data_IF_547152314256
#
_entry.id   IF_547152314256
#
_cell.length_a   1.000
_cell.length_b   1.000
_cell.length_c   1.000
_cell.angle_alpha   90.00
_cell.angle_beta   90.00
_cell.angle_gamma   90.00
#
_symmetry.space_group_name_H-M   'P 1'
#
loop_
_entity.id
_entity.type
_entity.pdbx_description
1 polymer ?
#
# COMPACT_ATOMS: atom_id res chain seq x y z
N UNK A 1 -10.73 -7.62 27.90
CA UNK A 1 -10.82 -6.31 26.83
C UNK A 1 -9.67 -7.06 25.57
N UNK A 2 -10.43 -7.32 24.32
CA UNK A 2 -10.12 -7.41 23.05
C UNK A 2 -9.02 -6.12 22.96
N UNK A 3 -7.60 -6.00 23.11
CA UNK A 3 -6.75 -5.00 22.89
C UNK A 3 -6.31 -5.30 21.09
N UNK A 4 -6.39 -4.27 20.40
CA UNK A 4 -5.44 -4.30 19.29
C UNK A 4 -4.49 -3.63 19.04
N UNK A 5 -3.35 -4.18 18.80
CA UNK A 5 -1.76 -3.82 18.76
C UNK A 5 -1.53 -3.43 17.48
N UNK A 6 -2.27 -3.58 16.78
CA UNK A 6 -1.58 -2.88 15.21
C UNK A 6 -2.94 -2.34 14.28
N UNK A 7 -2.74 -2.01 12.99
CA UNK A 7 -3.42 -1.69 12.49
C UNK A 7 -3.10 -1.99 10.89
N UNK A 8 -3.45 -2.21 9.92
CA UNK A 8 -3.06 -2.54 8.12
C UNK A 8 -4.29 -2.23 7.31
N UNK A 9 -4.43 -1.99 6.16
CA UNK A 9 -5.06 -1.26 5.26
C UNK A 9 -4.54 -2.48 3.43
N UNK A 10 -5.55 -2.50 2.84
CA UNK A 10 -5.24 -2.93 1.76
C UNK A 10 -4.79 -2.19 0.88
N UNK A 11 -4.56 -2.76 -0.89
CA UNK A 11 -4.45 -1.31 -1.81
C UNK A 11 -5.30 -0.73 -2.23
N UNK A 12 -6.84 -1.35 -1.86
CA UNK A 12 -7.88 -0.12 -2.74
C UNK A 12 -7.99 0.72 -1.53
N UNK A 13 -7.56 0.37 -0.55
CA UNK A 13 -7.91 1.76 1.07
C UNK A 13 -6.96 3.08 0.49
N UNK A 14 -5.77 2.56 -0.22
CA UNK A 14 -4.55 3.47 -0.77
C UNK A 14 -5.04 4.11 -2.09
N UNK A 15 -5.63 3.42 -2.98
CA UNK A 15 -5.90 3.29 -4.29
C UNK A 15 -6.76 4.61 -4.23
N UNK A 16 -7.91 4.86 -3.26
CA UNK A 16 -8.90 5.52 -3.23
C UNK A 16 -8.50 7.10 -2.74
N UNK A 17 -7.41 6.78 -2.14
CA UNK A 17 -6.79 8.16 -1.46
C UNK A 17 -5.51 8.48 -2.40
N UNK A 18 -5.54 8.10 -3.49
CA UNK A 18 -4.58 8.49 -4.82
C UNK A 18 -3.06 8.45 -4.50
N UNK A 19 -2.76 7.50 -3.34
CA UNK A 19 -1.17 7.34 -2.99
C UNK A 19 -0.39 8.81 -2.63
N UNK A 20 -1.59 9.49 -1.59
CA UNK A 20 -0.43 10.86 -1.94
C UNK A 20 -0.09 10.60 -0.18
N UNK A 21 1.23 9.96 0.07
CA UNK A 21 1.20 10.36 1.39
C UNK A 21 2.16 11.28 2.02
N UNK A 22 2.24 12.43 1.36
CA UNK A 22 2.73 13.71 1.80
C UNK A 22 1.16 14.52 2.17
N UNK A 23 0.05 13.66 1.95
CA UNK A 23 -1.23 14.68 2.54
C UNK A 23 -2.54 13.36 2.63
N UNK A 24 -3.50 13.91 3.63
CA UNK A 24 -4.72 13.46 3.71
C UNK A 24 -4.77 12.15 4.78
N UNK A 25 -5.07 11.25 4.43
CA UNK A 25 -5.39 10.02 5.16
C UNK A 25 -4.12 9.69 5.97
N UNK A 26 -3.11 9.46 5.19
CA UNK A 26 -1.45 8.66 5.10
C UNK A 26 -0.90 9.18 6.08
N UNK A 27 -1.37 10.96 6.16
CA UNK A 27 -0.70 11.32 7.68
C UNK A 27 -1.44 10.88 8.73
N UNK A 28 -2.48 10.77 9.25
CA UNK A 28 -3.08 9.82 10.28
C UNK A 28 -2.02 9.36 10.96
N UNK A 29 -1.35 8.16 10.31
CA UNK A 29 -0.87 7.12 10.91
C UNK A 29 0.82 7.33 11.56
N UNK A 30 1.07 8.51 11.17
CA UNK A 30 1.74 9.33 11.63
C UNK A 30 1.57 9.42 13.27
N UNK A 31 0.31 9.56 13.98
CA UNK A 31 0.24 9.55 15.15
C UNK A 31 0.78 7.94 16.07
N UNK A 32 0.94 7.11 15.38
CA UNK A 32 1.11 5.84 16.11
C UNK A 32 2.62 5.01 16.01
N UNK A 33 3.44 6.21 15.80
CA UNK A 33 5.01 6.15 15.16
C UNK A 33 5.40 5.68 16.31
N UNK A 34 5.38 6.51 17.57
CA UNK A 34 5.90 6.16 19.06
C UNK A 34 4.98 5.89 19.83
N UNK A 35 3.41 5.39 19.34
CA UNK A 35 2.70 4.62 20.27
C UNK A 35 3.19 3.43 20.32
N UNK A 36 1.67 2.40 21.42
CA UNK A 36 1.69 1.16 21.08
C UNK A 36 1.26 0.41 19.94
N UNK A 37 0.67 0.55 19.21
CA UNK A 37 -0.10 0.60 17.46
C UNK A 37 0.74 0.24 17.04
N UNK A 38 1.06 -0.74 16.26
CA UNK A 38 1.86 -1.08 14.96
C UNK A 38 1.33 -0.40 13.41
N UNK A 39 1.73 0.13 12.69
CA UNK A 39 0.81 0.43 11.13
C UNK A 39 1.99 -0.96 10.88
N UNK A 40 0.99 -1.83 9.95
CA UNK A 40 1.51 -2.89 9.05
C UNK A 40 1.35 -2.82 7.66
N UNK A 41 2.12 -3.02 6.87
CA UNK A 41 1.58 -4.27 5.61
C UNK A 41 1.90 -5.01 5.01
N UNK A 42 1.73 -5.75 4.02
CA UNK A 42 2.34 -7.35 3.84
C UNK A 42 3.36 -7.17 2.40
N UNK A 43 4.29 -7.87 2.15
CA UNK A 43 5.05 -7.17 1.11
C UNK A 43 4.52 -7.34 -0.12
N UNK A 44 3.61 -8.49 -0.48
CA UNK A 44 2.53 -8.10 -1.79
C UNK A 44 2.11 -6.37 -1.56
N UNK A 45 1.52 -5.93 -0.76
CA UNK A 45 0.92 -4.59 -0.69
C UNK A 45 2.13 -3.65 -0.92
N UNK A 46 2.82 -3.71 -0.50
CA UNK A 46 4.13 -3.07 -0.65
C UNK A 46 4.30 -2.95 -2.23
N UNK A 47 4.80 -4.09 -2.86
CA UNK A 47 4.52 -4.31 -4.25
C UNK A 47 3.91 -3.66 -4.77
N UNK A 48 2.47 -3.57 -4.75
CA UNK A 48 1.60 -2.66 -5.41
C UNK A 48 1.43 -1.54 -5.52
N UNK A 49 1.84 -0.69 -4.03
CA UNK A 49 2.21 0.53 -4.00
C UNK A 49 3.48 1.19 -4.85
N UNK A 50 4.16 0.53 -4.75
CA UNK A 50 6.12 0.91 -5.35
C UNK A 50 5.47 0.98 -7.10
N UNK A 51 4.77 -0.43 -7.32
CA UNK A 51 4.23 -0.18 -8.81
C UNK A 51 3.58 0.94 -8.71
N UNK A 52 2.74 1.17 -8.07
CA UNK A 52 2.00 2.33 -9.01
C UNK A 52 2.80 3.80 -8.67
N UNK A 53 3.33 3.94 -7.89
CA UNK A 53 4.19 5.13 -7.48
C UNK A 53 5.37 5.27 -8.86
N UNK A 54 5.46 4.16 -9.33
CA UNK A 54 6.77 4.40 -10.19
C UNK A 54 5.95 4.42 -11.86
N UNK A 55 4.72 3.67 -11.95
CA UNK A 55 3.86 3.98 -13.15
C UNK A 55 3.43 5.45 -13.10
N UNK A 56 3.08 6.18 -11.88
CA UNK A 56 2.83 7.63 -11.48
C UNK A 56 3.84 8.19 -12.02
N UNK A 57 4.99 8.28 -11.55
CA UNK A 57 6.18 8.74 -11.88
C UNK A 57 6.56 8.55 -13.53
N UNK A 58 6.49 7.88 -13.97
CA UNK A 58 6.89 7.40 -15.49
C UNK A 58 5.96 7.99 -16.46
N UNK A 59 4.45 8.01 -15.81
CA UNK A 59 3.45 8.98 -16.74
C UNK A 59 3.96 10.74 -16.87
N UNK A 60 4.45 11.30 -15.44
CA UNK A 60 4.57 12.81 -15.66
C UNK A 60 5.59 12.53 -16.16
N UNK A 61 6.59 11.98 -16.13
CA UNK A 61 8.01 12.13 -16.53
C UNK A 61 7.71 12.61 -18.52
N UNK A 62 7.09 11.58 -18.89
CA UNK A 62 6.56 11.59 -20.26
C UNK A 62 6.04 12.39 -20.72
N UNK A 63 4.72 13.11 -19.79
CA UNK A 63 4.11 14.42 -19.91
C UNK A 63 4.77 15.69 -19.74
N UNK A 64 5.90 15.84 -18.97
CA UNK A 64 6.77 17.01 -18.73
C UNK A 64 7.20 17.03 -20.01
N UNK A 65 7.89 15.74 -20.47
CA UNK A 65 9.21 15.62 -21.53
C UNK A 65 8.66 16.03 -22.98
N UNK A 66 6.84 15.67 -23.11
CA UNK A 66 6.46 15.86 -24.18
C UNK A 66 6.19 17.49 -24.07
N UNK A 67 5.34 17.98 -22.60
CA UNK A 67 5.76 19.89 -23.18
C UNK A 67 6.65 20.01 -23.41
N UNK A 68 7.66 19.98 -22.83
CA UNK A 68 9.32 20.51 -23.20
C UNK A 68 8.97 20.86 -24.63
N UNK A 69 8.98 19.47 -25.39
CA UNK A 69 9.70 19.02 -26.81
C UNK A 69 8.55 20.02 -27.64
N UNK A 70 7.07 20.43 -26.91
CA UNK A 70 5.93 20.79 -27.86
C UNK A 70 6.59 22.80 -27.76
N UNK A 71 7.12 22.95 -26.33
CA UNK A 71 7.50 24.17 -26.28
C UNK A 71 8.79 24.75 -27.38
N UNK A 72 9.47 23.87 -27.47
CA UNK A 72 10.45 23.96 -28.39
C UNK A 72 10.21 24.07 -29.69
N UNK A 73 9.34 23.31 -29.78
CA UNK A 73 8.49 23.57 -31.82
C UNK A 73 8.04 24.86 -31.64
N UNK A 74 6.81 25.10 -31.28
CA UNK A 74 6.27 26.25 -30.91
C UNK A 74 6.79 27.23 -30.89
N UNK A 75 8.40 27.78 -30.55
CA UNK A 75 8.96 28.56 -29.70
C UNK A 75 8.42 29.61 -28.81
N UNK A 76 8.18 28.74 -27.96
CA UNK A 76 7.99 29.37 -26.41
C UNK A 76 8.27 29.54 -25.10
N UNK A 77 9.18 28.55 -25.73
CA UNK A 77 10.92 28.69 -24.86
C UNK A 77 11.91 29.73 -25.07
N UNK A 78 12.05 30.61 -24.59
CA UNK A 78 13.15 31.32 -24.43
C UNK A 78 14.34 30.95 -24.57
N UNK A 79 15.00 30.29 -23.61
CA UNK A 79 15.97 28.89 -23.85
C UNK A 79 15.93 27.72 -24.83
N UNK A 80 16.40 27.87 -25.77
CA UNK A 80 16.00 26.62 -26.62
C UNK A 80 17.02 25.87 -26.60
N UNK A 81 17.69 25.48 -25.58
CA UNK A 81 18.99 24.99 -25.56
C UNK A 81 18.48 24.15 -24.03
N UNK A 82 17.22 24.32 -23.23
CA UNK A 82 16.82 24.02 -21.98
C UNK A 82 16.75 22.67 -22.09
N UNK A 83 17.36 21.67 -20.63
CA UNK A 83 16.98 20.41 -20.94
C UNK A 83 16.59 20.10 -19.40
N UNK A 84 15.83 19.35 -19.22
CA UNK A 84 15.28 18.94 -17.70
C UNK A 84 15.90 17.37 -17.51
N UNK A 85 16.36 16.60 -18.42
CA UNK A 85 16.59 16.11 -18.12
C UNK A 85 17.63 15.61 -16.73
N UNK A 86 18.85 16.63 -17.00
CA UNK A 86 19.42 16.54 -15.49
C UNK A 86 18.35 16.90 -14.28
N UNK A 87 17.47 17.42 -14.30
CA UNK A 87 16.74 17.66 -12.77
C UNK A 87 15.58 16.63 -12.48
N UNK A 88 15.57 15.86 -13.58
CA UNK A 88 14.55 14.89 -13.38
C UNK A 88 14.94 13.50 -12.68
N UNK A 89 14.57 12.68 -11.59
CA UNK A 89 14.63 12.02 -10.66
C UNK A 89 14.52 10.65 -11.63
N UNK A 90 15.17 9.57 -11.32
CA UNK A 90 14.99 8.56 -12.11
C UNK A 90 13.41 8.12 -11.42
N UNK A 91 11.99 7.46 -12.46
CA UNK A 91 11.14 7.29 -11.47
C UNK A 91 10.84 5.95 -10.74
N UNK A 92 11.98 4.87 -11.01
CA UNK A 92 11.58 3.89 -9.97
C UNK A 92 12.12 4.12 -8.50
N UNK A 93 13.76 4.90 -9.02
CA UNK A 93 14.39 5.36 -7.75
C UNK A 93 13.38 6.39 -6.78
N UNK A 94 12.70 7.14 -7.38
CA UNK A 94 12.19 7.78 -6.58
C UNK A 94 10.34 7.63 -6.03
N UNK A 95 10.19 6.47 -6.51
CA UNK A 95 9.21 6.12 -6.11
C UNK A 95 9.48 5.01 -4.86
N UNK A 96 10.74 4.62 -4.76
CA UNK A 96 11.11 3.34 -4.11
C UNK A 96 11.82 4.45 -2.62
N UNK A 97 12.06 5.57 -3.07
CA UNK A 97 12.70 6.60 -2.34
C UNK A 97 11.60 7.33 -0.79
N UNK A 98 10.30 7.31 -2.12
CA UNK A 98 8.84 8.13 -1.37
C UNK A 98 8.07 7.09 -0.42
N UNK A 99 8.46 5.83 -0.99
CA UNK A 99 7.64 4.70 0.05
C UNK A 99 8.47 4.39 1.54
N UNK A 100 10.02 4.62 0.81
CA UNK A 100 11.14 4.25 2.33
C UNK A 100 10.48 5.34 3.61
N UNK A 101 10.68 6.65 3.08
CA UNK A 101 10.32 7.87 3.72
C UNK A 101 8.65 7.66 4.38
N UNK A 102 8.10 7.25 3.41
CA UNK A 102 6.45 6.93 4.10
C UNK A 102 6.45 6.48 5.65
N UNK A 103 7.55 5.23 5.13
CA UNK A 103 7.81 3.89 6.44
C UNK A 103 8.42 4.63 7.50
N UNK A 104 9.31 5.17 7.32
CA UNK A 104 9.96 6.19 8.33
C UNK A 104 9.15 7.04 8.84
N UNK A 105 8.43 7.75 8.09
CA UNK A 105 7.56 9.18 9.06
C UNK A 105 6.27 8.53 9.95
N UNK A 106 5.78 6.81 9.53
CA UNK A 106 4.32 6.41 10.12
C UNK A 106 5.20 5.62 11.17
N UNK A 107 6.14 4.96 11.39
CA UNK A 107 6.74 3.97 11.94
C UNK A 107 6.11 2.67 11.00
N UNK A 108 5.74 2.66 9.67
CA UNK A 108 4.98 1.47 9.54
C UNK A 108 6.01 0.09 9.19
N UNK A 109 5.54 -0.77 9.31
CA UNK A 109 6.13 -2.27 9.08
C UNK A 109 5.77 -3.08 8.41
N UNK A 110 7.06 -3.52 7.34
CA UNK A 110 6.48 -4.58 6.24
C UNK A 110 6.78 -5.71 6.93
N UNK A 111 5.42 -6.30 6.74
CA UNK A 111 5.49 -7.67 7.63
C UNK A 111 6.05 -8.97 5.80
N UNK A 112 7.25 -9.76 6.47
CA UNK A 112 7.51 -10.54 5.54
C UNK A 112 6.61 -11.64 5.46
N UNK A 113 6.64 -11.81 3.92
CA UNK A 113 6.04 -13.40 3.67
C UNK A 113 7.12 -14.86 4.15
N UNK A 114 7.69 -14.72 4.39
CA UNK A 114 9.09 -15.76 4.49
C UNK A 114 8.56 -17.48 4.85
N UNK A 115 7.56 -17.12 6.30
CA UNK A 115 7.16 -18.05 6.84
C UNK A 115 5.41 -18.39 6.12
N UNK A 116 4.98 -17.48 5.07
CA UNK A 116 3.88 -18.55 4.29
C UNK A 116 4.42 -19.73 3.65
N UNK A 117 3.53 -20.30 3.55
CA UNK A 117 3.56 -21.83 3.33
C UNK A 117 3.02 -22.42 1.77
N UNK A 118 3.09 -21.98 0.41
CA UNK A 118 2.61 -22.32 -0.31
C UNK A 118 1.78 -23.43 -0.24
N UNK A 119 1.44 -24.36 0.65
CA UNK A 119 0.83 -25.25 0.67
C UNK A 119 -0.54 -24.53 1.19
N UNK A 120 -0.36 -23.52 2.37
CA UNK A 120 -1.39 -23.11 2.51
C UNK A 120 -2.29 -21.91 1.91
N UNK A 121 -1.73 -21.55 0.71
CA UNK A 121 -1.69 -20.75 -0.42
C UNK A 121 -2.41 -21.82 -1.37
N UNK A 122 -2.18 -22.55 -1.80
CA UNK A 122 -2.87 -24.10 -2.68
C UNK A 122 -4.05 -24.14 -2.10
N UNK A 123 -4.42 -24.46 -0.78
CA UNK A 123 -5.08 -25.18 -0.08
C UNK A 123 -6.40 -23.87 0.00
N UNK A 124 -5.91 -22.64 0.56
CA UNK A 124 -7.24 -21.20 0.14
C UNK A 124 -7.71 -21.37 -1.36
N UNK A 125 -6.69 -21.92 -2.36
CA UNK A 125 -7.49 -21.55 -3.79
C UNK A 125 -8.27 -23.38 -3.98
N UNK A 126 -8.05 -24.76 -3.96
CA UNK A 126 -8.47 -25.23 -4.31
C UNK A 126 -10.04 -25.54 -3.19
N UNK A 127 -10.19 -25.43 -2.13
CA UNK A 127 -10.86 -24.93 -1.34
C UNK A 127 -11.86 -23.44 -1.91
N UNK A 128 -11.40 -22.70 -2.45
CA UNK A 128 -12.42 -21.76 -2.62
C UNK A 128 -12.75 -20.86 -1.25
N UNK A 129 -12.21 -21.25 -0.51
CA UNK A 129 -11.89 -20.35 0.85
C UNK A 129 -11.02 -18.49 0.50
N UNK A 130 -11.92 -17.50 0.74
CA UNK A 130 -11.59 -16.08 0.92
C UNK A 130 -9.69 -16.37 0.75
N UNK A 131 -9.21 -15.62 0.14
CA UNK A 131 -9.77 -14.48 -1.07
C UNK A 131 -10.09 -15.00 -2.27
N UNK A 132 -10.27 -16.34 -2.44
CA UNK A 132 -10.43 -17.26 -3.77
C UNK A 132 -11.85 -17.72 -3.70
N UNK A 133 -12.59 -16.70 -3.53
CA UNK A 133 -14.64 -16.94 -3.26
C UNK A 133 -14.83 -16.20 -4.92
N UNK A 134 -14.25 -15.69 -5.60
CA UNK A 134 -14.70 -14.91 -6.89
C UNK A 134 -13.91 -15.68 -8.15
N UNK A 135 -15.04 -14.92 -9.52
CA UNK A 135 -14.48 -15.85 -10.43
C UNK A 135 -13.41 -15.71 -11.27
N UNK A 136 -12.25 -14.59 -10.20
CA UNK A 136 -10.84 -13.88 -11.05
C UNK A 136 -9.62 -14.58 -9.44
N UNK A 137 -10.08 -15.86 -9.47
CA UNK A 137 -9.24 -16.41 -8.36
C UNK A 137 -7.78 -16.37 -8.32
N UNK A 138 -7.27 -16.19 -9.87
CA UNK A 138 -6.01 -15.65 -10.56
C UNK A 138 -5.36 -14.89 -9.85
N UNK A 139 -5.94 -13.43 -9.90
CA UNK A 139 -5.51 -12.21 -9.17
C UNK A 139 -5.35 -12.02 -7.54
N UNK A 140 -6.14 -12.95 -6.58
CA UNK A 140 -6.53 -13.28 -5.48
C UNK A 140 -5.50 -13.66 -4.57
N UNK A 141 -3.92 -14.22 -5.10
CA UNK A 141 -2.97 -14.76 -4.97
C UNK A 141 -2.17 -13.67 -3.78
N UNK A 142 -2.07 -12.50 -4.18
CA UNK A 142 -1.25 -11.17 -3.50
C UNK A 142 -2.16 -11.42 -2.10
N UNK A 143 -3.13 -11.39 -2.10
CA UNK A 143 -4.60 -11.08 -1.20
C UNK A 143 -4.08 -12.75 -0.38
N UNK A 144 -4.12 -13.62 -0.65
CA UNK A 144 -3.80 -14.79 0.16
C UNK A 144 -2.65 -14.97 0.90
N UNK A 145 -1.33 -14.46 -0.12
CA UNK A 145 -0.08 -14.16 0.71
C UNK A 145 -0.23 -13.16 1.63
N UNK A 146 -1.00 -11.58 1.56
CA UNK A 146 -0.82 -10.76 2.95
C UNK A 146 -1.71 -11.27 4.39
N UNK A 147 -2.90 -11.88 3.78
CA UNK A 147 -3.63 -12.62 4.93
C UNK A 147 -2.46 -13.15 5.88
N UNK A 148 -2.28 -14.44 4.75
CA UNK A 148 -1.95 -15.69 5.49
C UNK A 148 0.11 -14.72 6.42
N UNK A 149 0.33 -14.08 5.49
CA UNK A 149 1.60 -13.45 6.25
C UNK A 149 0.62 -12.28 7.60
N UNK A 150 0.05 -11.40 7.72
CA UNK A 150 -0.43 -10.56 8.65
C UNK A 150 -1.28 -11.80 9.60
N UNK A 151 -1.82 -12.81 9.42
CA UNK A 151 -2.06 -13.54 10.71
C UNK A 151 -1.08 -14.57 11.53
N UNK A 152 0.06 -15.35 10.23
CA UNK A 152 1.61 -15.62 11.89
C UNK A 152 2.19 -14.15 12.05
N UNK A 153 1.72 -13.28 11.60
CA UNK A 153 2.53 -11.91 12.48
C UNK A 153 1.83 -11.83 13.57
N UNK A 154 0.45 -11.71 13.92
CA UNK A 154 -0.35 -11.64 15.30
C UNK A 154 -0.17 -13.16 15.77
N UNK A 155 -0.14 -13.96 14.90
CA UNK A 155 0.15 -15.44 16.51
C UNK A 155 1.49 -15.19 17.03
N UNK A 156 2.24 -14.53 16.58
CA UNK A 156 3.78 -14.35 16.69
C UNK A 156 3.63 -13.37 17.78
N UNK A 157 2.93 -12.52 17.69
CA UNK A 157 2.64 -11.00 18.68
C UNK A 157 1.88 -10.87 19.74
N UNK A 158 0.97 -12.37 19.83
CA UNK A 158 -0.25 -12.68 20.55
C UNK A 158 -1.35 -11.67 20.73
N UNK A 159 -1.39 -10.38 19.64
CA UNK A 159 -2.49 -9.85 18.83
C UNK A 159 -3.67 -9.76 18.77
N UNK A 160 -4.06 -8.60 18.13
CA UNK A 160 -5.13 -8.69 16.77
C UNK A 160 -5.00 -7.11 16.02
N UNK A 161 -5.12 -7.18 14.99
CA UNK A 161 -5.15 -6.43 13.77
C UNK A 161 -6.03 -5.58 13.55
N UNK A 162 -6.60 -4.06 13.27
CA UNK A 162 -7.84 -3.79 12.93
C UNK A 162 -7.25 -3.70 10.98
N UNK A 163 -7.86 -3.64 10.94
CA UNK A 163 -7.79 -3.61 8.73
C UNK A 163 -8.30 -2.50 8.83
N UNK A 164 -8.38 -1.95 7.98
CA UNK A 164 -8.86 -0.37 7.05
C UNK A 164 -9.37 -0.83 5.77
N UNK A 165 -10.41 -1.32 5.08
CA UNK A 165 -10.71 -1.98 3.76
C UNK A 165 -11.90 -1.50 3.92
N UNK A 166 -12.24 -1.41 2.56
CA UNK A 166 -13.22 -1.57 1.56
C UNK A 166 -14.13 -2.87 1.02
N UNK A 167 -12.84 -3.74 0.96
CA UNK A 167 -13.40 -5.12 0.44
C UNK A 167 -13.36 -6.13 1.61
N UNK A 168 -14.81 -7.09 0.92
CA UNK A 168 -15.35 -8.08 1.61
C UNK A 168 -14.90 -9.45 2.15
N UNK A 169 -13.78 -9.33 1.00
CA UNK A 169 -12.99 -10.72 0.87
C UNK A 169 -11.91 -10.72 2.00
N UNK A 170 -11.76 -9.74 2.13
CA UNK A 170 -10.68 -9.40 3.74
C UNK A 170 -11.87 -9.73 4.78
N UNK A 171 -12.82 -9.51 4.84
CA UNK A 171 -13.80 -9.80 5.91
C UNK A 171 -13.56 -11.11 6.53
N UNK A 172 -13.71 -11.85 5.56
CA UNK A 172 -13.92 -13.14 6.47
C UNK A 172 -13.39 -14.25 6.26
N UNK A 173 -12.10 -14.10 6.08
CA UNK A 173 -11.05 -14.69 6.36
C UNK A 173 -10.26 -15.47 7.71
N UNK A 174 -10.10 -14.92 8.96
CA UNK A 174 -9.60 -15.17 10.12
C UNK A 174 -10.48 -14.20 11.56
N UNK A 175 -9.99 -15.30 12.45
CA UNK A 175 -10.92 -14.42 13.84
C UNK A 175 -9.94 -13.15 14.15
N UNK A 176 -8.33 -12.87 13.61
CA UNK A 176 -7.67 -12.18 14.24
C UNK A 176 -7.75 -10.65 13.71
N UNK A 177 -8.00 -10.44 12.68
CA UNK A 177 -8.58 -9.23 11.82
C UNK A 177 -9.88 -8.89 11.90
N UNK A 178 -10.09 -7.34 12.52
CA UNK A 178 -11.37 -6.70 12.53
C UNK A 178 -10.99 -6.15 11.13
N UNK A 179 -12.48 -5.38 10.52
CA UNK A 179 -12.07 -4.58 9.10
C UNK A 179 -12.88 -3.25 10.28
N UNK A 180 -12.53 -1.89 9.79
CA UNK A 180 -12.89 -1.26 9.28
C UNK A 180 -13.26 -0.53 8.26
N UNK A 181 -14.55 0.17 7.94
CA UNK A 181 -14.88 0.52 7.00
C UNK A 181 -14.97 1.78 7.28
N UNK A 182 -14.20 2.80 6.65
CA UNK A 182 -13.70 4.06 6.69
C UNK A 182 -15.15 4.44 6.19
N UNK A 183 -16.26 5.71 7.07
CA UNK A 183 -17.13 6.35 6.43
C UNK A 183 -16.85 8.31 6.30
N UNK A 184 -15.81 8.30 6.24
CA UNK A 184 -15.33 9.97 6.16
C UNK A 184 -13.65 9.72 6.78
N UNK A 185 -12.61 10.88 6.51
CA UNK A 185 -11.65 10.88 6.98
C UNK A 185 -11.08 10.95 8.58
N UNK A 186 -10.18 9.34 8.45
CA UNK A 186 -10.30 8.63 10.10
C UNK A 186 -9.54 9.68 11.20
N UNK A 187 -9.97 10.93 11.27
CA UNK A 187 -9.55 12.28 11.71
C UNK A 187 -9.92 11.90 13.56
N UNK A 188 -10.27 10.53 13.92
CA UNK A 188 -10.72 10.48 15.23
C UNK A 188 -10.94 8.59 15.40
N UNK A 189 -10.29 8.10 15.06
CA UNK A 189 -9.80 6.23 15.26
C UNK A 189 -8.93 6.24 16.43
N UNK A 190 -9.59 6.91 17.92
CA UNK A 190 -8.88 6.21 18.72
C UNK A 190 -8.92 4.64 19.09
N UNK A 191 -7.98 3.85 18.63
CA UNK A 191 -8.36 2.68 18.76
C UNK A 191 -7.72 2.53 20.31
#
# INVERSE_FOLDING_TARGET
MIHYGAVTFDTQSIQAQGFRFESGFFQAFRQFKDSCIRVLISVPVKMEIVKHLEETNQKYHSEILKCILEAKKYCILKNKNFDLYPYLENPRDLASFRFEGFCFNTGMQVVSCDNVLMSEVLDLYISSKPPFGNKNKKNEFPDAISLLSLEKWVVNNKTRILAISEDKDWISTTAYIKILVPKSPILGICI
#
